data_IF_209342238621
#
_entry.id   IF_209342238621
#
_cell.length_a   1.000
_cell.length_b   1.000
_cell.length_c   1.000
_cell.angle_alpha   90.00
_cell.angle_beta   90.00
_cell.angle_gamma   90.00
#
_symmetry.space_group_name_H-M   'P 1'
#
loop_
_entity.id
_entity.type
_entity.pdbx_description
1 polymer ?
#
# COMPACT_ATOMS: atom_id res chain seq x y z
N UNK A 1 -9.35 14.68 -11.11
CA UNK A 1 -8.70 13.87 -10.59
C UNK A 1 -7.74 15.04 -9.64
N UNK A 2 -6.91 15.72 -10.22
CA UNK A 2 -6.24 17.01 -9.81
C UNK A 2 -6.25 17.88 -8.70
N UNK A 3 -7.72 17.75 -8.88
CA UNK A 3 -8.53 18.96 -7.45
C UNK A 3 -8.73 18.40 -6.66
N UNK A 4 -8.68 16.56 -6.48
CA UNK A 4 -9.09 15.59 -4.60
C UNK A 4 -7.73 15.27 -4.06
N UNK A 5 -6.34 15.99 -4.81
CA UNK A 5 -5.09 15.87 -4.38
C UNK A 5 -4.74 14.45 -4.97
N UNK A 6 -5.00 13.32 -5.91
CA UNK A 6 -4.91 12.73 -6.47
C UNK A 6 -3.71 12.08 -7.03
N UNK A 7 -3.44 13.42 -7.31
CA UNK A 7 -1.90 13.76 -7.74
C UNK A 7 -0.63 13.18 -7.07
N UNK A 8 -0.55 13.65 -5.65
CA UNK A 8 0.21 13.31 -4.85
C UNK A 8 0.27 11.28 -4.49
N UNK A 9 -0.75 11.29 -4.63
CA UNK A 9 -1.28 9.47 -4.23
C UNK A 9 -0.49 9.32 -5.71
N UNK A 10 -0.71 9.05 -6.49
CA UNK A 10 -0.55 8.80 -8.08
C UNK A 10 1.31 9.03 -7.73
N UNK A 11 2.24 9.98 -7.56
CA UNK A 11 2.84 10.39 -7.35
C UNK A 11 3.74 9.00 -6.61
N UNK A 12 3.49 9.23 -4.96
CA UNK A 12 3.91 7.81 -4.51
C UNK A 12 4.20 6.73 -5.10
N UNK A 13 2.42 6.35 -5.67
CA UNK A 13 2.79 4.68 -6.59
C UNK A 13 3.77 4.32 -7.45
N UNK A 14 4.01 6.03 -8.59
CA UNK A 14 4.97 5.52 -9.08
C UNK A 14 6.70 5.83 -8.84
N UNK A 15 6.31 6.49 -7.80
CA UNK A 15 8.15 5.91 -6.79
C UNK A 15 8.45 4.45 -6.27
N UNK A 16 7.13 4.06 -5.83
CA UNK A 16 7.55 2.70 -5.94
C UNK A 16 7.18 1.79 -6.62
N UNK A 17 6.59 2.04 -7.67
CA UNK A 17 6.86 1.14 -9.25
C UNK A 17 8.58 1.48 -9.59
N UNK A 18 9.14 2.42 -9.59
CA UNK A 18 10.15 3.31 -10.10
C UNK A 18 11.24 2.26 -8.63
N UNK A 19 11.07 2.17 -7.41
CA UNK A 19 12.00 1.33 -6.41
C UNK A 19 11.73 -0.35 -6.92
N UNK A 20 10.52 -0.67 -7.26
CA UNK A 20 10.50 -1.83 -7.15
C UNK A 20 11.28 -2.55 -8.98
N UNK A 21 11.18 -1.46 -9.98
CA UNK A 21 12.22 -1.71 -11.07
C UNK A 21 13.72 -1.50 -10.91
N UNK A 22 13.96 -0.87 -10.18
CA UNK A 22 15.47 -1.02 -8.87
C UNK A 22 15.89 -2.04 -8.63
N UNK A 23 15.03 -3.13 -8.23
CA UNK A 23 15.15 -4.68 -7.57
C UNK A 23 15.01 -4.14 -6.12
N UNK A 24 14.83 -2.93 -5.34
CA UNK A 24 14.67 -2.66 -3.80
C UNK A 24 13.47 -3.39 -3.48
N UNK A 25 13.82 -4.10 -2.28
CA UNK A 25 12.46 -4.71 -1.92
C UNK A 25 11.44 -3.93 -0.78
N UNK A 26 10.42 -4.45 -1.47
CA UNK A 26 9.32 -3.92 -1.37
C UNK A 26 7.98 -4.72 -0.53
N UNK A 27 7.60 -4.16 0.79
CA UNK A 27 6.47 -5.40 1.35
C UNK A 27 5.33 -4.64 1.37
N UNK A 28 4.34 -4.96 1.54
CA UNK A 28 3.04 -4.41 1.44
C UNK A 28 2.11 -5.26 2.60
N UNK A 29 1.52 -4.87 3.38
CA UNK A 29 0.58 -5.52 4.43
C UNK A 29 -0.63 -4.37 4.12
N UNK A 30 -1.73 -5.82 4.29
CA UNK A 30 -3.20 -4.79 4.03
C UNK A 30 -4.23 -5.79 4.53
N UNK A 31 -5.34 -5.55 4.64
CA UNK A 31 -6.74 -6.22 4.96
C UNK A 31 -6.98 -6.68 3.90
N UNK A 32 -8.56 -7.25 3.69
CA UNK A 32 -9.21 -7.33 2.68
C UNK A 32 -9.77 -6.44 1.98
N UNK A 33 -9.70 -5.01 2.64
CA UNK A 33 -10.46 -3.73 2.03
C UNK A 33 -12.03 -4.03 1.96
N UNK A 34 -12.04 -3.13 1.28
CA UNK A 34 -14.18 -3.19 1.04
C UNK A 34 -14.12 -2.53 -0.83
N UNK A 35 -15.08 -3.99 -0.98
CA UNK A 35 -15.30 -3.93 -2.33
C UNK A 35 -15.56 -2.60 -3.35
N UNK A 36 -15.67 -2.78 -4.56
CA UNK A 36 -15.45 -3.73 -5.56
C UNK A 36 -13.51 -4.38 -5.81
N UNK A 37 -13.06 -3.13 -5.56
CA UNK A 37 -11.25 -2.96 -5.96
C UNK A 37 -10.42 -3.24 -4.37
N UNK A 38 -10.81 -4.20 -3.84
CA UNK A 38 -9.51 -4.73 -2.92
C UNK A 38 -8.30 -5.14 -3.70
N UNK A 39 -7.08 -4.79 -3.37
CA UNK A 39 -5.63 -5.17 -3.56
C UNK A 39 -5.14 -4.95 -4.99
N UNK A 40 -6.08 -4.41 -5.68
CA UNK A 40 -5.45 -4.78 -7.49
C UNK A 40 -4.23 -3.74 -7.41
N UNK A 41 -4.16 -2.59 -7.08
CA UNK A 41 -2.76 -1.77 -7.21
C UNK A 41 -1.74 -2.18 -6.47
N UNK A 42 -1.58 -3.11 -5.19
CA UNK A 42 -0.98 -3.88 -4.62
C UNK A 42 -0.75 -5.16 -5.47
N UNK A 43 -1.36 -5.82 -6.01
CA UNK A 43 -1.49 -6.89 -6.71
C UNK A 43 -0.48 -6.79 -8.26
N UNK A 44 -0.88 -5.56 -8.53
CA UNK A 44 -0.21 -5.15 -9.63
C UNK A 44 1.14 -4.49 -9.88
N UNK A 45 1.53 -3.68 -8.68
CA UNK A 45 2.93 -3.90 -8.48
C UNK A 45 3.79 -5.16 -7.89
N UNK A 46 3.00 -5.66 -7.32
CA UNK A 46 3.74 -7.10 -7.20
C UNK A 46 4.12 -7.91 -8.13
N UNK A 47 3.34 -8.36 -9.31
CA UNK A 47 3.00 -9.11 -10.71
C UNK A 47 4.40 -9.16 -11.06
N UNK A 48 4.68 -9.96 -11.39
CA UNK A 48 6.00 -10.18 -12.50
C UNK A 48 7.43 -9.65 -11.61
N UNK A 49 7.00 -9.13 -10.46
CA UNK A 49 8.44 -8.55 -9.64
C UNK A 49 8.91 -9.39 -8.62
N UNK A 50 10.06 -9.99 -8.30
CA UNK A 50 10.03 -10.97 -7.27
C UNK A 50 10.45 -10.31 -5.87
N UNK A 51 10.91 -8.98 -6.17
CA UNK A 51 11.32 -8.31 -4.93
C UNK A 51 10.19 -7.33 -4.18
N UNK A 52 9.35 -7.64 -4.48
CA UNK A 52 7.95 -6.81 -3.72
C UNK A 52 6.55 -8.00 -3.56
N UNK A 53 6.82 -8.13 -1.88
CA UNK A 53 5.95 -8.78 -1.23
C UNK A 53 4.40 -8.40 -1.16
N UNK A 54 3.65 -8.99 -1.53
CA UNK A 54 1.99 -8.37 -0.79
C UNK A 54 1.14 -9.52 0.00
N UNK A 55 1.09 -9.28 1.29
CA UNK A 55 0.49 -9.79 2.15
C UNK A 55 -1.26 -9.35 2.43
N UNK A 56 -1.96 -9.92 2.21
CA UNK A 56 -3.22 -9.54 2.60
C UNK A 56 -3.77 -10.18 4.05
N UNK A 57 -3.49 -9.48 5.16
CA UNK A 57 -4.16 -10.05 6.74
C UNK A 57 -5.35 -10.30 6.39
N UNK A 58 -5.54 -11.59 6.63
CA UNK A 58 -7.61 -12.24 6.82
C UNK A 58 -7.82 -12.38 8.40
N UNK A 59 -8.04 -11.10 8.73
CA UNK A 59 -8.42 -10.97 10.24
C UNK A 59 -10.11 -12.14 10.45
N UNK A 60 -10.97 -12.12 9.79
CA UNK A 60 -11.85 -12.76 9.86
C UNK A 60 -11.84 -14.40 9.76
N UNK A 61 -10.74 -14.96 9.22
CA UNK A 61 -10.29 -16.36 9.10
C UNK A 61 -10.06 -16.51 10.47
N UNK A 62 -9.49 -15.98 11.48
CA UNK A 62 -8.93 -15.96 12.90
C UNK A 62 -9.65 -15.51 14.04
N UNK A 63 -10.51 -14.39 14.23
CA UNK A 63 -10.97 -13.56 14.83
C UNK A 63 -12.80 -12.90 14.70
N UNK A 64 -12.58 -13.82 13.56
CA UNK A 64 -14.77 -13.64 12.50
C UNK A 64 -14.61 -12.10 12.41
N UNK A 65 -13.64 -11.25 12.65
CA UNK A 65 -14.08 -9.79 12.07
C UNK A 65 -12.63 -9.15 12.64
N UNK A 66 -12.81 -8.29 11.70
CA UNK A 66 -11.18 -7.21 11.80
C UNK A 66 -10.50 -6.52 10.96
N UNK A 67 -9.69 -5.43 10.44
CA UNK A 67 -9.26 -4.94 9.65
C UNK A 67 -7.68 -4.20 10.33
N UNK A 68 -7.28 -4.22 9.29
CA UNK A 68 -5.70 -3.73 9.21
C UNK A 68 -5.74 -1.97 9.47
N UNK A 69 -6.06 -1.53 11.17
CA UNK A 69 -6.27 0.40 10.69
C UNK A 69 -4.87 0.95 11.03
N UNK A 70 -3.53 0.22 10.85
CA UNK A 70 -2.35 0.84 10.86
C UNK A 70 -1.63 1.45 9.20
N UNK A 71 -1.40 2.84 9.26
CA UNK A 71 -1.06 3.95 8.51
C UNK A 71 0.20 4.03 8.48
N UNK A 72 1.25 3.00 8.32
CA UNK A 72 3.08 2.86 8.51
C UNK A 72 3.34 2.83 7.10
N UNK A 73 4.69 3.99 7.46
CA UNK A 73 6.16 3.25 6.19
C UNK A 73 7.05 3.06 6.74
N UNK A 74 7.73 2.51 6.28
CA UNK A 74 9.20 1.89 7.16
C UNK A 74 10.03 1.80 5.71
N UNK A 75 11.34 3.20 5.73
CA UNK A 75 12.35 3.44 4.80
C UNK A 75 13.42 2.86 5.28
N UNK A 76 14.23 2.15 4.54
CA UNK A 76 15.75 1.93 4.88
C UNK A 76 15.90 1.45 6.38
N UNK A 77 15.38 1.27 6.99
CA UNK A 77 15.40 1.29 8.40
C UNK A 77 15.48 2.64 9.47
N UNK A 78 15.55 3.51 8.44
CA UNK A 78 16.32 5.28 8.94
C UNK A 78 14.81 5.68 9.18
N UNK A 79 13.69 6.06 7.93
CA UNK A 79 12.81 6.84 8.05
C UNK A 79 11.54 6.51 8.44
N UNK A 80 10.53 6.54 9.50
CA UNK A 80 9.15 5.76 9.71
C UNK A 80 8.25 7.10 9.67
N UNK A 81 7.02 6.78 8.71
CA UNK A 81 5.81 7.51 9.04
C UNK A 81 5.36 6.92 9.44
N UNK A 82 4.15 7.17 10.54
CA UNK A 82 3.24 7.34 11.18
C UNK A 82 1.98 7.97 11.71
N UNK A 83 0.72 7.82 11.18
CA UNK A 83 -0.06 9.13 11.14
C UNK A 83 -1.88 8.72 10.45
N UNK A 84 -2.46 9.25 10.49
CA UNK A 84 -3.76 8.77 10.34
C UNK A 84 -4.43 8.95 8.57
N UNK A 85 -3.76 9.70 7.89
CA UNK A 85 -3.87 9.85 6.61
C UNK A 85 -3.88 8.13 6.12
N UNK A 86 -4.51 7.75 5.30
CA UNK A 86 -4.80 5.86 4.21
C UNK A 86 -3.69 6.02 3.15
N UNK A 87 -3.44 5.06 3.28
CA UNK A 87 -2.41 5.13 2.02
C UNK A 87 -2.31 5.22 0.76
N UNK A 88 -3.64 5.25 0.52
CA UNK A 88 -4.37 5.72 -0.91
C UNK A 88 -4.31 6.88 -1.57
N UNK A 89 -4.48 6.69 -2.94
CA UNK A 89 -4.27 8.31 -3.76
C UNK A 89 -5.09 9.44 -3.19
N UNK A 90 -6.60 9.14 -2.71
CA UNK A 90 -7.65 10.64 -2.21
C UNK A 90 -6.58 10.89 -0.71
N UNK A 91 -6.22 9.91 -0.26
CA UNK A 91 -5.76 10.71 1.87
C UNK A 91 -4.65 11.36 1.32
N UNK A 92 -3.73 11.58 0.41
CA UNK A 92 -2.39 12.39 0.60
C UNK A 92 -2.43 13.46 0.25
N UNK A 93 -3.58 14.34 0.55
CA UNK A 93 -3.66 16.04 0.15
C UNK A 93 -2.40 17.03 0.92
#
# INVERSE_FOLDING_TARGET
>A
MRRFGADEGRRVYKALENAADRKIKIRIVQHSGFAPDFDQESADLAAGRPNVENATVLFEDWWGSGVVHAKVWISDKKDVYIGSANNDWKSLT
#
